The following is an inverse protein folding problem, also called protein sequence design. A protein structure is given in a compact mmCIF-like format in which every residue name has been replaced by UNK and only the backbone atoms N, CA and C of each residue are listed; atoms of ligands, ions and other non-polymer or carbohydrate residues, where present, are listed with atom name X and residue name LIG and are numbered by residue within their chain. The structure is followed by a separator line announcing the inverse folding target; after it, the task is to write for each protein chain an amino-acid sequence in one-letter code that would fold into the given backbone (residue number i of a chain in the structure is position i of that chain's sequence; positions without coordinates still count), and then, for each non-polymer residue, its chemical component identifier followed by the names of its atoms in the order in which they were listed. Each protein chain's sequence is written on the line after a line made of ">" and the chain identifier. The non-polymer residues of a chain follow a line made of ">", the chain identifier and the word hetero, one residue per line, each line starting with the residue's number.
data_IF_407241449697
#
_entry.id   IF_407241449697
#
_cell.length_a   1.000
_cell.length_b   1.000
_cell.length_c   1.000
_cell.angle_alpha   90.00
_cell.angle_beta   90.00
_cell.angle_gamma   90.00
#
_symmetry.space_group_name_H-M   'P 1'
#
loop_
_entity.id
_entity.type
_entity.pdbx_description
1 polymer ?
#
# COMPACT_ATOMS: atom_id res chain seq x y z
N UNK A 1 -14.81 -14.56 -9.46
CA UNK A 1 -15.99 -13.37 -9.30
C UNK A 1 -14.23 -11.91 -9.63
N UNK A 2 -14.74 -11.30 -10.33
CA UNK A 2 -13.80 -9.59 -10.60
C UNK A 2 -13.45 -9.17 -9.40
N UNK A 3 -12.27 -8.89 -9.18
CA UNK A 3 -12.17 -7.80 -7.71
C UNK A 3 -12.35 -6.49 -8.05
N UNK A 4 -12.93 -5.68 -7.20
CA UNK A 4 -12.61 -4.31 -6.98
C UNK A 4 -11.72 -4.01 -6.58
N UNK A 5 -10.79 -2.79 -7.29
CA UNK A 5 -9.42 -2.00 -6.71
C UNK A 5 -9.57 -0.42 -6.67
N UNK A 6 -9.30 -0.12 -5.08
CA UNK A 6 -8.84 0.97 -5.33
C UNK A 6 -7.32 1.02 -5.53
N UNK A 7 -6.93 2.92 -5.97
CA UNK A 7 -5.72 2.79 -5.93
C UNK A 7 -5.24 4.20 -5.76
N UNK A 8 -4.76 4.42 -4.35
CA UNK A 8 -4.36 5.46 -3.57
C UNK A 8 -3.34 6.33 -4.07
N UNK A 9 -3.34 6.95 -4.55
CA UNK A 9 -2.06 8.14 -4.90
C UNK A 9 -1.41 8.89 -3.32
N UNK A 10 -0.35 8.94 -2.85
CA UNK A 10 -0.16 9.78 -1.97
C UNK A 10 0.40 11.08 -2.15
N UNK A 11 0.49 12.51 -2.03
CA UNK A 11 0.70 13.37 -1.76
C UNK A 11 1.46 14.00 -2.68
N UNK A 12 2.45 13.02 -2.82
CA UNK A 12 3.63 13.93 -3.85
C UNK A 12 3.44 12.94 -5.31
N UNK A 13 4.35 13.87 -6.01
CA UNK A 13 4.15 13.49 -7.70
C UNK A 13 4.60 12.04 -7.96
N UNK A 14 6.00 11.87 -7.08
CA UNK A 14 6.63 10.64 -7.42
C UNK A 14 5.75 9.27 -7.47
N UNK A 15 4.71 9.70 -6.76
CA UNK A 15 4.26 8.45 -6.42
C UNK A 15 2.80 7.81 -7.71
N UNK A 16 2.96 8.81 -8.42
CA UNK A 16 1.88 8.73 -9.74
C UNK A 16 2.51 7.64 -10.35
N UNK A 17 3.47 7.26 -10.83
CA UNK A 17 4.35 6.77 -11.55
C UNK A 17 4.03 5.12 -10.98
N UNK A 18 4.11 4.49 -10.06
CA UNK A 18 3.90 3.16 -9.88
C UNK A 18 2.44 3.01 -9.95
N UNK A 19 1.58 3.64 -9.85
CA UNK A 19 0.14 3.74 -9.68
C UNK A 19 -0.79 3.19 -11.00
N UNK A 20 0.00 4.01 -11.87
CA UNK A 20 0.19 4.50 -12.89
C UNK A 20 0.03 2.81 -14.24
N UNK A 21 1.31 2.82 -13.94
CA UNK A 21 1.58 1.23 -14.12
C UNK A 21 0.90 0.54 -13.72
N UNK A 22 0.12 0.30 -12.49
CA UNK A 22 -0.09 -0.90 -11.48
C UNK A 22 -1.71 -0.59 -12.20
N UNK A 23 -2.50 0.57 -12.18
CA UNK A 23 -3.29 0.46 -13.21
C UNK A 23 -3.52 0.40 -14.53
N UNK A 24 -2.34 0.55 -15.12
CA UNK A 24 -2.61 -0.02 -17.06
C UNK A 24 -2.63 -1.95 -16.31
N UNK A 25 -1.67 -2.59 -15.72
CA UNK A 25 -2.12 -4.01 -15.68
C UNK A 25 -3.60 -4.48 -15.20
N UNK A 26 -3.98 -3.71 -14.36
CA UNK A 26 -5.16 -4.17 -13.62
C UNK A 26 -6.35 -3.83 -14.73
N UNK A 27 -6.69 -2.55 -15.61
CA UNK A 27 -7.59 -2.49 -16.49
C UNK A 27 -7.23 -3.14 -17.55
N UNK A 28 -5.79 -3.30 -18.00
CA UNK A 28 -5.74 -3.40 -19.54
C UNK A 28 -5.72 -5.01 -19.90
N UNK A 29 -4.72 -5.60 -19.07
CA UNK A 29 -4.31 -7.35 -18.82
C UNK A 29 -5.53 -7.84 -17.60
N UNK A 30 -5.79 -7.57 -17.01
CA UNK A 30 -7.33 -8.03 -16.29
C UNK A 30 -8.36 -7.89 -16.97
N UNK A 31 -8.71 -6.44 -17.40
CA UNK A 31 -9.74 -6.35 -17.78
C UNK A 31 -11.22 -5.97 -16.96
N UNK A 32 -10.64 -4.96 -15.78
CA UNK A 32 -11.20 -5.21 -14.86
C UNK A 32 -12.70 -3.81 -14.81
N UNK A 33 -11.98 -3.00 -16.23
CA UNK A 33 -12.93 -1.81 -16.38
C UNK A 33 -13.65 -0.78 -15.48
N UNK A 34 -15.39 -0.50 -15.11
CA UNK A 34 -15.36 0.32 -14.08
C UNK A 34 -15.08 -0.39 -12.75
N UNK A 35 -14.40 -1.12 -12.91
CA UNK A 35 -14.07 -1.41 -11.14
C UNK A 35 -12.54 -1.49 -10.68
N UNK A 36 -12.47 -0.14 -11.10
CA UNK A 36 -11.13 0.17 -10.86
C UNK A 36 -11.15 1.69 -10.48
N UNK A 37 -10.97 1.96 -9.51
CA UNK A 37 -11.19 3.94 -8.96
C UNK A 37 -9.38 4.03 -8.51
N UNK A 38 -8.95 5.26 -8.71
CA UNK A 38 -7.87 6.07 -8.89
C UNK A 38 -8.49 7.24 -8.14
N UNK A 39 -7.71 7.50 -6.60
CA UNK A 39 -8.05 8.50 -6.06
C UNK A 39 -6.28 9.36 -5.67
N UNK A 40 -6.22 10.68 -5.76
CA UNK A 40 -5.30 11.32 -5.53
C UNK A 40 -5.39 11.99 -4.13
N UNK A 41 -4.86 11.53 -2.84
CA UNK A 41 -5.29 12.40 -1.91
C UNK A 41 -4.67 13.11 -1.52
N UNK A 42 -3.69 14.00 -2.10
CA UNK A 42 -3.00 15.25 -2.00
C UNK A 42 -3.85 16.45 -1.66
N UNK A 43 -4.82 16.67 -1.89
CA UNK A 43 -5.87 17.81 -1.99
C UNK A 43 -7.15 17.13 -1.00
N UNK A 44 -7.49 16.12 -0.39
CA UNK A 44 -8.53 15.25 0.33
C UNK A 44 -8.05 15.63 2.21
N UNK A 45 -9.31 15.20 2.99
CA UNK A 45 -9.39 15.30 4.11
C UNK A 45 -9.53 13.64 4.55
N UNK A 46 -8.44 13.26 5.55
CA UNK A 46 -8.42 12.06 5.96
C UNK A 46 -9.57 10.73 6.21
N UNK A 47 -10.81 12.18 6.39
CA UNK A 47 -11.72 11.20 6.66
C UNK A 47 -12.90 11.20 5.49
N UNK A 48 -12.77 12.00 4.73
CA UNK A 48 -13.24 12.16 3.15
C UNK A 48 -12.10 10.69 2.14
N UNK A 49 -11.20 10.41 2.45
CA UNK A 49 -10.13 9.10 2.20
C UNK A 49 -10.78 7.91 2.86
N UNK A 50 -10.92 8.00 4.16
CA UNK A 50 -11.58 6.80 5.06
C UNK A 50 -12.98 6.41 4.27
N UNK A 51 -14.00 7.66 4.01
CA UNK A 51 -15.07 6.73 3.55
C UNK A 51 -15.38 6.78 2.21
N UNK A 52 -14.22 7.17 1.00
CA UNK A 52 -14.31 6.43 -0.21
C UNK A 52 -13.91 5.22 -0.22
N UNK A 53 -12.44 4.75 0.67
CA UNK A 53 -13.06 3.25 0.74
C UNK A 53 -13.36 2.48 1.72
N UNK A 54 -14.04 3.07 2.26
CA UNK A 54 -15.47 2.42 2.88
C UNK A 54 -16.60 2.24 1.54
N UNK A 55 -16.69 3.26 0.89
CA UNK A 55 -17.75 2.88 0.50
C UNK A 55 -17.06 1.74 -1.30
N UNK A 56 -15.96 1.78 -1.33
CA UNK A 56 -15.53 0.77 -1.93
C UNK A 56 -15.08 -0.63 -1.66
N UNK A 57 -15.16 -0.69 -0.37
CA UNK A 57 -15.18 -1.89 0.21
C UNK A 57 -16.92 -2.37 0.37
N UNK A 58 -17.74 -1.26 0.54
CA UNK A 58 -19.04 -1.71 0.54
C UNK A 58 -19.51 -2.67 -0.68
N UNK A 59 -19.06 -1.57 -1.69
CA UNK A 59 -19.89 -1.87 -3.25
C UNK A 59 -19.20 -3.70 -3.44
N UNK A 60 -17.89 -4.19 -3.24
CA UNK A 60 -16.95 -4.96 -3.35
C UNK A 60 -17.67 -6.23 -2.44
N UNK A 61 -18.27 -5.47 -0.97
CA UNK A 61 -18.88 -6.62 -0.20
C UNK A 61 -20.46 -7.24 -0.55
N UNK A 62 -21.32 -5.67 -1.31
CA UNK A 62 -22.32 -6.22 -1.77
C UNK A 62 -22.46 -6.93 -2.97
N UNK A 63 -21.24 -6.51 -3.38
CA UNK A 63 -21.03 -7.39 -5.24
C UNK A 63 -20.62 -9.01 -4.55
N UNK A 64 -20.01 -9.47 -3.47
CA UNK A 64 -19.66 -10.53 -3.49
C UNK A 64 -17.96 -10.45 -4.04
N UNK A 65 -17.39 -9.43 -4.74
CA UNK A 65 -16.35 -9.82 -4.83
C UNK A 65 -15.14 -9.15 -3.92
N UNK A 66 -13.96 -9.80 -3.88
CA UNK A 66 -12.57 -9.57 -3.14
C UNK A 66 -12.47 -7.71 -3.78
N UNK A 67 -12.27 -6.72 -2.73
CA UNK A 67 -11.88 -5.78 -2.31
C UNK A 67 -10.24 -5.76 -2.88
N UNK A 68 -9.33 -5.10 -3.37
CA UNK A 68 -7.85 -4.81 -3.59
C UNK A 68 -7.88 -3.30 -3.02
N UNK A 69 -7.34 -2.81 -1.93
CA UNK A 69 -6.55 -1.66 -2.15
C UNK A 69 -5.12 -1.50 -1.90
N UNK A 70 -4.55 -0.51 -2.69
CA UNK A 70 -3.56 -0.13 -3.33
C UNK A 70 -3.46 0.95 -2.81
N UNK A 71 -2.15 1.08 -1.83
CA UNK A 71 -1.92 2.63 -1.36
C UNK A 71 -0.11 2.40 -1.87
N UNK A 72 0.27 4.19 -2.41
CA UNK A 72 1.32 3.99 -2.39
C UNK A 72 1.90 5.49 -2.21
N UNK A 73 2.77 5.50 -1.26
CA UNK A 73 2.46 7.27 -0.55
C UNK A 73 3.70 6.78 0.57
N UNK A 74 3.40 7.70 1.75
CA UNK A 74 4.24 8.23 2.54
C UNK A 74 3.76 7.22 3.93
N UNK A 75 4.83 6.37 4.95
CA UNK A 75 3.60 5.75 6.27
C UNK A 75 4.90 6.06 7.57
N UNK A 76 4.11 6.05 8.31
CA UNK A 76 4.73 5.65 9.33
C UNK A 76 4.48 4.72 10.67
N UNK A 77 4.95 3.87 11.51
CA UNK A 77 4.90 3.08 12.51
C UNK A 77 3.56 3.60 12.56
N UNK A 78 2.68 2.34 12.60
CA UNK A 78 0.88 2.16 12.66
C UNK A 78 -0.12 2.86 12.01
N UNK A 79 0.17 3.89 10.42
CA UNK A 79 -0.16 4.69 9.87
C UNK A 79 0.61 4.57 8.70
N UNK A 80 -0.29 4.73 7.59
CA UNK A 80 -0.26 5.82 6.08
C UNK A 80 -0.84 6.87 6.09
N UNK A 81 0.04 7.96 5.38
CA UNK A 81 -0.04 9.23 5.24
C UNK A 81 -0.11 9.79 3.73
N UNK A 82 -1.71 9.73 3.31
CA UNK A 82 -1.97 9.96 1.95
C UNK A 82 -2.09 11.29 1.56
N UNK A 83 -2.48 12.01 2.31
CA UNK A 83 -2.21 13.73 2.50
C UNK A 83 -1.92 14.36 2.83
N UNK A 84 -0.50 14.10 3.32
CA UNK A 84 0.32 14.60 5.02
C UNK A 84 -0.05 14.39 6.13
N UNK A 85 -1.79 13.70 6.49
CA UNK A 85 -2.14 13.82 7.52
C UNK A 85 -2.66 12.31 7.96
N UNK A 86 -1.82 11.98 8.88
CA UNK A 86 -1.65 10.00 9.59
C UNK A 86 -3.04 9.54 9.90
N UNK A 87 -3.12 8.65 8.55
CA UNK A 87 -4.40 7.33 8.75
C UNK A 87 -3.86 6.38 9.73
N UNK A 88 -4.06 6.03 11.08
CA UNK A 88 -3.62 4.91 11.67
C UNK A 88 -4.43 3.87 11.04
N UNK A 89 -4.11 2.72 10.84
CA UNK A 89 -3.99 1.67 10.25
C UNK A 89 -5.36 0.69 11.03
N UNK A 90 -5.40 1.14 12.47
CA UNK A 90 -6.60 0.45 13.08
C UNK A 90 -8.10 0.85 12.40
N UNK A 91 -8.08 2.43 12.39
CA UNK A 91 -9.12 2.85 11.12
C UNK A 91 -9.36 2.25 10.04
N UNK A 92 -8.50 2.09 9.47
CA UNK A 92 -8.78 1.61 8.12
C UNK A 92 -9.34 0.27 8.12
N UNK A 93 -8.25 -1.41 9.32
CA UNK A 93 -9.34 -2.27 9.45
C UNK A 93 -10.82 -2.05 9.85
N UNK A 94 -10.84 -0.79 10.55
CA UNK A 94 -12.88 -0.98 10.88
C UNK A 94 -13.03 -0.40 9.69
N UNK A 95 -12.91 -0.01 8.78
CA UNK A 95 -13.35 0.60 7.33
C UNK A 95 -13.61 -0.79 6.41
N UNK A 96 -12.61 -2.29 6.82
CA UNK A 96 -12.04 -3.38 6.02
C UNK A 96 -13.01 -4.29 6.82
N UNK A 97 -13.28 -4.24 7.88
CA UNK A 97 -14.28 -5.13 8.53
C UNK A 97 -15.15 -6.13 7.67
N UNK A 98 -16.04 -7.10 7.91
CA UNK A 98 -16.83 -8.03 7.05
C UNK A 98 -16.29 -7.71 5.52
N UNK A 99 -15.08 -6.85 5.06
CA UNK A 99 -14.68 -6.98 3.74
C UNK A 99 -13.56 -8.08 3.28
N UNK A 100 -14.10 -9.30 2.27
CA UNK A 100 -12.60 -9.96 2.08
C UNK A 100 -12.04 -9.02 1.28
N UNK A 101 -10.79 -8.86 1.54
CA UNK A 101 -9.71 -7.61 1.05
C UNK A 101 -8.38 -8.25 0.95
N UNK A 102 -8.01 -7.63 -0.08
CA UNK A 102 -5.88 -7.84 -0.20
C UNK A 102 -5.76 -5.82 0.25
N UNK A 103 -4.97 -5.70 0.87
CA UNK A 103 -4.04 -4.44 0.89
C UNK A 103 -3.00 -4.45 0.10
N UNK A 104 -2.28 -3.70 -0.81
CA UNK A 104 -1.03 -3.74 -1.19
C UNK A 104 -0.61 -2.48 -0.75
N UNK A 105 0.27 -2.36 0.34
CA UNK A 105 1.03 -0.95 0.83
C UNK A 105 2.51 -0.54 0.60
N UNK A 106 2.44 0.15 -0.04
CA UNK A 106 3.88 0.95 -0.83
C UNK A 106 4.07 1.95 -0.33
N UNK A 107 4.56 1.70 1.39
CA UNK A 107 4.56 3.00 1.85
C UNK A 107 6.30 2.35 2.93
N UNK A 108 7.03 3.39 3.67
CA UNK A 108 7.47 2.70 5.03
C UNK A 108 6.82 2.60 6.44
N UNK A 109 7.53 1.89 6.78
CA UNK A 109 6.91 0.92 8.27
C UNK A 109 5.59 0.20 7.84
N UNK A 110 5.30 -0.30 6.53
CA UNK A 110 4.12 -0.68 5.89
C UNK A 110 3.56 -1.71 6.22
N UNK A 111 5.01 -2.94 7.27
CA UNK A 111 4.73 -4.08 7.74
C UNK A 111 3.89 -3.82 9.40
N UNK A 112 3.89 -2.53 9.57
CA UNK A 112 3.21 -2.32 11.06
C UNK A 112 1.45 -2.76 10.80
N UNK A 113 0.96 -2.63 9.38
CA UNK A 113 -0.62 -2.58 9.59
C UNK A 113 -0.97 -4.74 9.64
N UNK A 114 0.19 -5.46 9.47
CA UNK A 114 -0.27 -6.48 10.16
C UNK A 114 -0.30 -7.28 11.38
N UNK A 115 0.46 -6.46 11.82
CA UNK A 115 0.11 -6.60 13.54
C UNK A 115 -1.29 -5.98 14.01
N UNK A 116 -1.63 -4.82 13.66
CA UNK A 116 -2.57 -3.74 13.84
C UNK A 116 -3.98 -4.90 13.07
N UNK A 117 -4.35 -5.32 12.37
CA UNK A 117 -4.84 -6.19 11.45
C UNK A 117 -4.83 -7.58 12.08
N UNK A 118 -3.83 -8.32 12.61
CA UNK A 118 -3.96 -8.76 13.41
C UNK A 118 -4.67 -9.23 14.67
N UNK A 119 -4.16 -8.43 15.16
CA UNK A 119 -4.97 -7.83 16.44
C UNK A 119 -6.63 -7.51 16.64
N UNK A 120 -6.60 -7.45 15.66
CA UNK A 120 -8.43 -6.83 15.00
C UNK A 120 -9.25 -8.39 14.29
N UNK A 121 -8.58 -8.97 14.03
CA UNK A 121 -8.71 -10.60 13.77
C UNK A 121 -8.93 -9.99 12.17
N UNK A 122 -8.60 -10.03 11.88
CA UNK A 122 -9.35 -9.43 10.26
C UNK A 122 -8.30 -10.35 9.04
N UNK A 123 -6.87 -10.46 9.71
CA UNK A 123 -5.93 -11.80 9.03
C UNK A 123 -5.95 -13.00 9.74
N UNK A 124 -5.83 -14.33 9.30
CA UNK A 124 -5.74 -14.12 8.16
C UNK A 124 -7.19 -14.84 7.34
N UNK A 125 -8.42 -14.31 8.05
CA UNK A 125 -9.80 -14.95 7.03
C UNK A 125 -10.12 -14.31 6.51
N UNK A 126 -10.24 -12.76 6.67
CA UNK A 126 -10.92 -11.95 5.79
C UNK A 126 -9.71 -11.36 4.68
N UNK A 127 -8.78 -10.69 5.48
CA UNK A 127 -7.83 -9.79 4.36
C UNK A 127 -6.50 -10.89 4.26
N UNK A 128 -5.78 -10.31 3.49
CA UNK A 128 -4.41 -10.26 3.29
C UNK A 128 -3.58 -9.21 3.08
N UNK A 129 -2.24 -8.94 3.22
CA UNK A 129 -1.44 -7.97 2.90
C UNK A 129 -0.10 -8.41 2.31
N UNK A 130 0.80 -7.26 1.30
CA UNK A 130 1.68 -7.14 0.82
C UNK A 130 2.09 -5.70 1.05
N UNK A 131 3.28 -5.95 2.16
CA UNK A 131 3.66 -4.69 2.35
C UNK A 131 5.36 -4.08 1.57
N UNK A 132 5.35 -3.16 1.33
CA UNK A 132 6.77 -2.91 0.82
C UNK A 132 7.72 -2.73 2.16
N UNK A 133 7.99 -2.90 2.88
CA UNK A 133 8.52 -2.39 4.56
C UNK A 133 8.13 -3.77 5.60
N UNK A 134 9.38 -3.32 6.26
CA UNK A 134 8.76 -4.21 7.91
C UNK A 134 8.42 -3.37 8.66
N UNK A 135 7.74 -3.65 9.99
CA UNK A 135 6.91 -2.66 10.47
C UNK A 135 8.06 -1.52 11.43
N UNK A 136 9.24 -2.15 11.48
CA UNK A 136 10.61 -0.76 11.56
C UNK A 136 11.74 -0.41 10.83
N UNK A 137 11.13 -0.80 9.33
CA UNK A 137 12.03 -0.42 8.57
C UNK A 137 11.26 0.98 7.50
N UNK A 138 11.79 1.42 6.96
CA UNK A 138 11.73 2.54 5.73
C UNK A 138 11.83 1.93 4.46
N UNK A 139 11.91 2.62 3.40
CA UNK A 139 12.08 1.85 2.09
C UNK A 139 12.66 3.37 1.43
N UNK A 140 13.55 2.95 0.04
CA UNK A 140 14.34 3.60 -0.60
C UNK A 140 12.89 4.56 -1.57
N UNK A 141 11.61 4.18 -1.45
CA UNK A 141 10.87 5.03 -2.28
C UNK A 141 10.83 4.90 -3.75
N UNK A 142 9.54 5.35 -4.25
CA UNK A 142 9.74 4.82 -5.95
C UNK A 142 8.83 3.91 -6.44
N UNK A 143 9.04 3.53 -7.38
CA UNK A 143 7.81 2.56 -8.32
C UNK A 143 8.68 1.23 -8.24
N UNK A 144 9.51 0.29 -7.71
CA UNK A 144 9.64 -0.97 -8.03
C UNK A 144 9.09 -2.05 -7.53
N UNK A 145 8.70 -0.96 -6.15
CA UNK A 145 7.59 -2.47 -5.37
C UNK A 145 6.48 -2.69 -6.14
N UNK A 146 5.92 -2.01 -6.68
CA UNK A 146 4.48 -2.15 -7.13
C UNK A 146 5.00 -2.72 -8.64
N UNK A 147 5.62 -2.57 -8.98
CA UNK A 147 6.47 -2.99 -10.89
C UNK A 147 6.57 -4.38 -10.34
N UNK A 148 7.50 -4.76 -9.17
CA UNK A 148 7.81 -6.43 -9.05
C UNK A 148 6.66 -6.64 -8.80
N UNK A 149 5.65 -6.61 -7.46
CA UNK A 149 4.57 -7.07 -7.91
C UNK A 149 3.30 -7.55 -8.65
N UNK A 150 3.22 -6.22 -10.08
CA UNK A 150 2.93 -6.87 -11.00
C UNK A 150 3.59 -8.00 -11.98
N UNK A 151 4.97 -7.39 -11.80
CA UNK A 151 5.81 -9.07 -12.57
C UNK A 151 5.26 -9.89 -11.62
N UNK A 152 5.25 -10.37 -10.36
CA UNK A 152 4.80 -11.81 -10.08
C UNK A 152 3.81 -12.18 -10.59
N UNK A 153 2.26 -11.41 -10.33
CA UNK A 153 1.27 -11.50 -10.52
C UNK A 153 1.00 -12.31 -12.47
N UNK A 154 2.04 -11.35 -13.07
CA UNK A 154 1.48 -11.88 -14.32
C UNK A 154 2.43 -13.06 -14.50
N UNK A 155 3.51 -13.11 -13.74
CA UNK A 155 4.62 -14.55 -13.94
C UNK A 155 3.37 -15.84 -13.07
N UNK A 156 2.55 -15.23 -12.39
CA UNK A 156 1.78 -16.03 -11.48
C UNK A 156 2.64 -16.95 -10.33
N UNK A 157 3.69 -16.12 -10.37
CA UNK A 157 4.62 -16.77 -8.91
C UNK A 157 4.28 -16.12 -8.04
N UNK A 158 4.36 -16.96 -6.63
CA UNK A 158 4.41 -16.03 -4.94
C UNK A 158 5.25 -14.85 -5.20
N UNK A 159 4.47 -13.91 -4.46
CA UNK A 159 5.57 -12.59 -4.72
C UNK A 159 6.30 -12.73 -3.06
N UNK A 160 7.31 -13.15 -3.63
CA UNK A 160 8.60 -13.36 -2.49
C UNK A 160 9.75 -12.39 -2.21
N UNK A 161 10.33 -12.38 -1.12
CA UNK A 161 10.91 -11.87 -0.37
C UNK A 161 12.34 -11.51 -1.51
N UNK A 162 12.23 -10.42 -2.43
CA UNK A 162 13.92 -10.49 -3.66
C UNK A 162 14.62 -9.75 -2.13
N UNK A 163 16.12 -10.30 -1.87
CA UNK A 163 16.92 -9.94 -0.93
C UNK A 163 17.83 -8.93 -1.51
N UNK A 164 17.12 -8.12 -1.17
CA UNK A 164 18.61 -7.17 -1.95
C UNK A 164 19.80 -6.52 -1.02
N UNK A 165 20.68 -6.32 -1.58
CA UNK A 165 21.98 -6.25 -0.52
C UNK A 165 22.19 -4.80 0.23
N UNK A 166 22.49 -5.18 1.34
CA UNK A 166 22.47 -4.24 2.48
C UNK A 166 23.89 -3.22 2.71
N UNK A 167 23.43 -1.89 2.27
CA UNK A 167 24.38 -1.10 2.51
C UNK A 167 23.94 -0.29 3.91
N UNK A 168 25.71 -0.47 4.68
CA UNK A 168 24.76 -0.10 6.13
C UNK A 168 24.85 1.53 6.05
N UNK A 169 23.93 2.09 6.59
CA UNK A 169 24.30 3.51 7.04
C UNK A 169 23.49 4.22 8.31
N UNK A 170 23.85 3.87 8.84
CA UNK A 170 22.95 4.91 10.44
C UNK A 170 22.94 6.02 10.20
N UNK A 171 21.17 5.58 10.58
CA UNK A 171 20.84 6.95 10.98
C UNK A 171 20.55 7.20 12.09
N UNK A 172 21.08 8.66 12.44
CA UNK A 172 20.68 9.09 14.12
C UNK A 172 19.58 10.03 13.26
N UNK A 173 18.64 10.09 14.27
CA UNK A 173 17.34 10.71 14.08
C UNK A 173 17.61 12.45 14.65
N UNK A 174 17.87 13.42 14.43
CA UNK A 174 17.90 14.67 14.23
C UNK A 174 16.47 15.11 14.85
N UNK A 175 15.86 14.90 15.39
CA UNK A 175 14.70 15.72 15.30
C UNK A 175 14.49 17.51 15.53
N UNK A 176 14.58 17.84 14.23
CA UNK A 176 14.52 19.31 13.92
C UNK A 176 13.37 20.13 13.99
N UNK A 177 13.11 21.37 14.40
CA UNK A 177 11.82 22.07 14.86
C UNK A 177 11.40 22.21 13.53
N UNK A 178 9.79 21.62 13.56
CA UNK A 178 8.81 22.49 12.60
C UNK A 178 9.42 23.99 12.87
N UNK A 179 9.36 24.51 11.43
CA UNK A 179 9.00 25.84 11.36
C UNK A 179 8.99 25.90 9.61
N UNK A 180 8.13 26.48 9.36
CA UNK A 180 7.70 26.86 7.91
C UNK A 180 8.90 28.23 7.48
N UNK A 181 8.96 27.98 6.17
CA UNK A 181 10.06 29.33 5.80
C UNK A 181 11.49 29.46 5.45
N UNK A 182 11.85 27.99 4.67
CA UNK A 182 13.01 28.22 3.91
C UNK A 182 12.52 27.17 2.80
N UNK A 183 12.31 27.60 1.73
CA UNK A 183 12.87 26.91 0.13
C UNK A 183 14.34 26.70 -0.02
N UNK A 184 15.16 26.25 0.23
CA UNK A 184 16.26 26.07 -0.16
C UNK A 184 16.33 24.48 -0.83
N UNK A 185 16.78 24.65 -2.25
CA UNK A 185 16.44 23.22 -2.89
C UNK A 185 17.38 22.75 -2.41
N UNK A 186 17.66 21.56 -1.83
CA UNK A 186 18.66 20.55 -1.43
C UNK A 186 19.31 19.73 -2.33
N UNK A 187 20.26 20.06 -3.09
CA UNK A 187 20.47 19.22 -4.00
C UNK A 187 20.84 17.95 -4.05
N UNK A 188 20.34 17.37 -4.14
CA UNK A 188 20.54 15.60 -4.79
C UNK A 188 21.39 15.02 -3.99
N UNK A 189 20.50 14.65 -3.05
CA UNK A 189 20.56 13.57 -2.29
C UNK A 189 20.60 12.54 -2.88
N UNK A 190 21.72 11.08 -2.89
CA UNK A 190 21.92 9.85 -3.72
C UNK A 190 21.06 9.07 -2.82
N UNK A 191 20.50 8.24 -3.19
CA UNK A 191 19.29 7.20 -2.87
C UNK A 191 19.89 6.15 -1.71
N UNK A 192 19.33 6.82 -0.28
CA UNK A 192 19.60 6.02 0.79
C UNK A 192 18.56 5.61 1.09
N UNK A 193 18.38 4.34 1.05
CA UNK A 193 17.44 3.31 1.74
C UNK A 193 17.57 2.07 1.58
N UNK A 194 17.54 0.58 2.50
CA UNK A 194 17.00 -0.31 2.47
C UNK A 194 15.91 -0.46 1.43
N UNK A 195 16.02 -1.78 0.47
CA UNK A 195 14.47 -2.29 0.20
C UNK A 195 14.56 -3.55 0.72
N UNK A 196 13.13 -3.42 1.55
CA UNK A 196 12.80 -4.51 2.51
C UNK A 196 11.54 -4.83 2.23
N UNK A 197 11.37 -5.83 1.39
CA UNK A 197 9.84 -6.45 1.50
C UNK A 197 9.11 -7.82 2.35
N UNK A 198 8.47 -7.52 3.00
CA UNK A 198 8.07 -8.56 3.77
C UNK A 198 6.92 -8.95 3.42
N UNK A 199 6.85 -10.29 3.06
CA UNK A 199 5.44 -11.64 2.90
C UNK A 199 5.89 -12.08 3.77
N UNK A 200 5.40 -11.58 4.52
CA UNK A 200 4.84 -12.73 5.71
C UNK A 200 3.77 -13.83 5.90
N UNK A 201 4.46 -14.90 5.87
CA UNK A 201 3.12 -16.46 5.87
C UNK A 201 2.15 -15.98 6.87
N UNK A 202 1.30 -16.07 5.87
CA UNK A 202 0.03 -16.61 6.74
C UNK A 202 -1.20 -16.60 6.40
N UNK A 203 -1.95 -17.16 5.28
CA UNK A 203 -2.95 -17.00 4.70
C UNK A 203 -2.31 -16.70 2.92
N UNK A 204 -3.22 -17.45 2.27
CA UNK A 204 -2.84 -18.13 0.84
C UNK A 204 -2.79 -16.86 0.26
N UNK A 205 -1.96 -17.36 -1.25
CA UNK A 205 -1.10 -15.96 -2.02
C UNK A 205 -2.42 -15.43 -2.72
N UNK A 206 -2.36 -14.42 -3.29
CA UNK A 206 -3.11 -13.72 -3.98
C UNK A 206 -3.54 -14.69 -4.99
N UNK A 207 -3.03 -15.37 -5.59
CA UNK A 207 -3.45 -16.77 -6.48
C UNK A 207 -5.65 -17.26 -6.09
N UNK A 208 -5.14 -17.16 -4.23
CA UNK A 208 -6.23 -17.33 -3.66
C UNK A 208 -7.69 -16.48 -4.42
N UNK A 209 -7.50 -15.53 -4.17
CA UNK A 209 -8.37 -13.96 -4.31
C UNK A 209 -8.97 -13.71 -6.19
N UNK A 210 -7.50 -13.94 -7.23
CA UNK A 210 -7.64 -13.71 -8.03
C UNK A 210 -8.15 -15.47 -8.79
N UNK A 211 -8.16 -16.13 -8.57
CA UNK A 211 -8.46 -17.49 -9.37
C UNK A 211 -9.09 -18.10 -7.61
N UNK A 212 -10.36 -18.21 -8.00
CA UNK A 212 -11.28 -18.81 -7.06
C UNK A 212 -11.15 -20.35 -7.78
N UNK A 213 -10.98 -21.34 -7.24
CA UNK A 213 -11.12 -22.89 -7.68
C UNK A 213 -12.24 -23.21 -8.16
#
# INVERSE_FOLDING_TARGET
>A
MQPHVMLIVGNEQKFLAGIKQFESYVRHELKLGKRVTRMLAAYRKSQEILDEIWDAAEKARRGRSPFVLVYHGHGYPNCFSPNGDDIGYEKLGQVLTDTTFLFIDDSCYSGSCIDVFTEQKLLPDFGSVIAAAKSDEETAGGDKFLNDVVDSFRSKKPFMKKKGRQIAGKLGHTQGPRNADSFEIAKTAEPRGQIVYESVRYGKALDYLLFPK
#
